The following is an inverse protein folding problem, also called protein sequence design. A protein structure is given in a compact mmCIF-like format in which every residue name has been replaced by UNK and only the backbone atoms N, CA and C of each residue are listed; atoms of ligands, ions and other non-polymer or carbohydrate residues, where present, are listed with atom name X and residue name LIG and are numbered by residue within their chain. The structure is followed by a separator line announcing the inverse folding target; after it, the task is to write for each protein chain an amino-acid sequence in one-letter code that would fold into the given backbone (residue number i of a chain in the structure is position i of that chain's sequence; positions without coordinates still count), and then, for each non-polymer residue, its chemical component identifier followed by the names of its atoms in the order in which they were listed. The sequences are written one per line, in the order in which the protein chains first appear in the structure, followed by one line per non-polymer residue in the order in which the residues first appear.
data_IF_234331924417
#
_entry.id   IF_234331924417
#
_cell.length_a   1.000
_cell.length_b   1.000
_cell.length_c   1.000
_cell.angle_alpha   90.00
_cell.angle_beta   90.00
_cell.angle_gamma   90.00
#
_symmetry.space_group_name_H-M   'P 1'
#
loop_
_entity.id
_entity.type
_entity.pdbx_description
1 polymer ?
#
# COMPACT_ATOMS: atom_id res chain seq x y z
N UNK A 1 -33.45 10.55 -15.95
CA UNK A 1 -33.79 9.81 -17.01
C UNK A 1 -32.04 9.58 -18.06
N UNK A 2 -31.34 10.16 -18.98
CA UNK A 2 -30.52 10.70 -19.19
C UNK A 2 -29.03 9.74 -18.67
N UNK A 3 -28.53 10.53 -17.58
CA UNK A 3 -28.07 9.80 -16.75
C UNK A 3 -27.94 8.13 -16.61
N UNK A 4 -28.84 7.58 -16.55
CA UNK A 4 -29.54 6.20 -16.01
C UNK A 4 -29.61 5.61 -17.44
N UNK A 5 -30.16 6.14 -18.81
CA UNK A 5 -29.78 5.28 -20.31
C UNK A 5 -28.45 5.57 -20.41
N UNK A 6 -27.07 6.64 -19.88
CA UNK A 6 -26.20 6.98 -20.42
C UNK A 6 -25.29 5.72 -19.65
N UNK A 7 -25.64 5.58 -18.19
CA UNK A 7 -24.69 4.34 -17.33
C UNK A 7 -25.17 3.02 -17.73
N UNK A 8 -26.68 2.99 -18.31
CA UNK A 8 -26.71 1.65 -18.66
C UNK A 8 -26.43 0.96 -19.92
N UNK A 9 -26.18 1.69 -20.79
CA UNK A 9 -25.34 2.03 -22.37
C UNK A 9 -24.21 1.22 -21.88
N UNK A 10 -22.84 2.43 -21.05
CA UNK A 10 -21.52 1.81 -20.83
C UNK A 10 -21.69 0.89 -20.04
N UNK A 11 -22.97 0.17 -19.31
CA UNK A 11 -22.68 -0.79 -18.24
C UNK A 11 -22.45 -2.47 -19.38
N UNK A 12 -23.68 -1.95 -20.24
CA UNK A 12 -24.28 -2.76 -21.36
C UNK A 12 -22.83 -3.06 -22.23
N UNK A 13 -21.90 -2.03 -22.76
CA UNK A 13 -20.94 -2.30 -23.71
C UNK A 13 -19.49 -2.65 -23.08
N UNK A 14 -19.21 -2.73 -21.88
CA UNK A 14 -18.53 -2.86 -21.05
C UNK A 14 -19.01 -4.87 -21.01
N UNK A 15 -19.89 -5.33 -20.48
CA UNK A 15 -20.34 -6.55 -20.46
C UNK A 15 -20.27 -7.31 -22.22
N UNK A 16 -20.80 -6.76 -22.93
CA UNK A 16 -20.25 -7.08 -24.63
C UNK A 16 -18.88 -7.24 -24.21
N UNK A 17 -17.84 -6.48 -24.10
CA UNK A 17 -16.89 -6.27 -24.61
C UNK A 17 -15.98 -7.76 -23.59
N UNK A 18 -16.19 -7.72 -22.21
CA UNK A 18 -15.42 -8.52 -21.47
C UNK A 18 -15.78 -9.72 -21.26
N UNK A 19 -17.48 -10.12 -21.55
CA UNK A 19 -17.99 -11.09 -21.15
C UNK A 19 -18.25 -11.95 -19.81
N UNK A 20 -17.53 -13.08 -19.63
CA UNK A 20 -17.49 -13.69 -18.81
C UNK A 20 -15.96 -13.42 -17.36
N UNK A 21 -15.16 -12.54 -18.39
CA UNK A 21 -14.03 -12.08 -17.84
C UNK A 21 -14.69 -10.56 -17.24
N UNK A 22 -15.37 -9.51 -17.43
CA UNK A 22 -16.25 -8.87 -16.66
C UNK A 22 -16.33 -8.80 -15.13
N UNK A 23 -16.72 -10.39 -14.61
CA UNK A 23 -17.22 -11.00 -13.29
C UNK A 23 -16.04 -11.54 -12.90
N UNK A 24 -14.68 -12.42 -13.48
CA UNK A 24 -14.04 -12.61 -13.07
C UNK A 24 -12.43 -11.81 -13.11
N UNK A 25 -12.52 -10.58 -13.64
CA UNK A 25 -11.20 -9.28 -14.09
C UNK A 25 -10.54 -9.13 -12.27
N UNK A 26 -9.20 -8.45 -12.13
CA UNK A 26 -9.48 -7.88 -11.03
C UNK A 26 -10.03 -7.28 -10.36
N UNK A 27 -10.42 -6.38 -11.40
CA UNK A 27 -11.92 -5.37 -10.90
C UNK A 27 -13.51 -5.44 -10.92
N UNK A 28 -13.43 -7.34 -10.55
CA UNK A 28 -14.73 -7.69 -9.98
C UNK A 28 -15.72 -6.77 -9.68
N UNK A 29 -15.27 -7.03 -8.33
CA UNK A 29 -16.15 -6.30 -7.12
C UNK A 29 -16.78 -4.55 -7.71
N UNK A 30 -15.70 -3.72 -8.62
CA UNK A 30 -16.47 -2.92 -8.75
C UNK A 30 -17.18 -2.98 -9.49
N UNK A 31 -17.06 -3.89 -10.65
CA UNK A 31 -18.43 -3.98 -11.87
C UNK A 31 -19.85 -4.76 -11.49
N UNK A 32 -19.24 -5.35 -10.31
CA UNK A 32 -21.06 -5.84 -9.38
C UNK A 32 -21.41 -4.69 -9.00
N UNK A 33 -20.35 -3.89 -8.19
CA UNK A 33 -21.13 -2.35 -7.50
C UNK A 33 -21.47 -1.59 -8.64
N UNK A 34 -20.93 -1.73 -10.16
CA UNK A 34 -21.38 -0.94 -10.91
C UNK A 34 -22.93 -1.50 -11.35
N UNK A 35 -23.26 -2.45 -11.50
CA UNK A 35 -24.30 -3.36 -11.87
C UNK A 35 -25.26 -3.37 -11.02
N UNK A 36 -25.13 -2.94 -9.54
CA UNK A 36 -26.09 -3.05 -8.78
C UNK A 36 -26.61 -1.68 -8.78
N UNK A 37 -26.03 -0.22 -8.77
CA UNK A 37 -26.06 1.01 -9.28
C UNK A 37 -26.56 1.33 -10.25
N UNK A 38 -26.85 0.77 -11.32
CA UNK A 38 -27.55 1.00 -12.45
C UNK A 38 -28.65 -0.07 -12.33
N UNK A 39 -28.98 -1.54 -11.87
CA UNK A 39 -30.15 -2.10 -11.40
C UNK A 39 -31.00 -1.24 -10.29
N UNK A 40 -30.77 -0.36 -9.16
CA UNK A 40 -31.53 0.88 -8.50
C UNK A 40 -31.96 1.94 -9.25
N UNK A 41 -31.35 2.56 -10.19
CA UNK A 41 -31.27 3.56 -11.17
C UNK A 41 -32.59 2.96 -11.77
N UNK A 42 -32.15 1.79 -12.47
CA UNK A 42 -33.84 1.25 -13.24
C UNK A 42 -35.01 1.26 -12.53
N UNK A 43 -34.29 0.40 -11.22
CA UNK A 43 -35.97 -0.08 -10.56
C UNK A 43 -36.40 1.53 -10.07
N UNK A 44 -35.41 2.58 -9.77
CA UNK A 44 -36.33 3.78 -9.59
C UNK A 44 -36.73 4.59 -10.85
N UNK A 45 -36.57 4.07 -11.94
CA UNK A 45 -37.45 5.29 -12.73
C UNK A 45 -38.32 4.14 -13.18
N UNK A 46 -38.62 2.39 -12.83
CA UNK A 46 -39.61 1.82 -13.43
C UNK A 46 -40.66 1.80 -12.27
N UNK A 47 -40.30 2.20 -11.41
CA UNK A 47 -41.48 2.39 -10.07
C UNK A 47 -42.17 4.05 -10.45
N UNK A 48 -41.28 4.83 -10.79
CA UNK A 48 -42.22 6.14 -11.22
C UNK A 48 -43.19 6.10 -12.41
N UNK A 49 -42.54 5.31 -13.51
CA UNK A 49 -43.36 4.97 -14.82
C UNK A 49 -44.81 3.88 -14.40
N UNK A 50 -44.24 2.78 -13.39
CA UNK A 50 -45.65 2.64 -12.75
C UNK A 50 -46.44 3.17 -11.88
N UNK A 51 -46.20 3.97 -10.66
CA UNK A 51 -47.18 4.92 -10.29
C UNK A 51 -47.65 5.91 -11.08
N UNK A 52 -46.67 6.47 -11.93
CA UNK A 52 -47.56 7.41 -12.84
C UNK A 52 -48.22 6.84 -13.93
N UNK A 53 -48.23 5.76 -14.20
CA UNK A 53 -49.03 4.97 -15.32
C UNK A 53 -50.57 4.57 -14.50
N UNK A 54 -50.36 4.21 -13.30
CA UNK A 54 -51.80 3.95 -12.89
C UNK A 54 -52.45 5.36 -12.13
N UNK A 55 -52.24 6.79 -12.72
CA UNK A 55 -52.71 7.45 -12.49
C UNK A 55 -53.35 8.14 -13.46
N UNK A 56 -53.82 7.31 -14.39
CA UNK A 56 -54.58 7.59 -15.43
C UNK A 56 -55.70 6.78 -15.88
N UNK A 57 -56.53 6.56 -14.62
CA UNK A 57 -57.73 5.68 -15.16
C UNK A 57 -58.77 6.07 -14.21
N UNK A 58 -59.87 6.54 -14.59
CA UNK A 58 -61.24 6.58 -13.16
C UNK A 58 -61.54 5.65 -13.07
N UNK A 59 -61.83 5.16 -11.61
CA UNK A 59 -62.01 3.71 -11.19
C UNK A 59 -62.54 3.58 -9.81
N UNK A 60 -63.48 3.95 -9.36
CA UNK A 60 -63.65 3.96 -7.91
C UNK A 60 -64.09 2.20 -7.68
N UNK A 61 -63.36 1.79 -7.10
CA UNK A 61 -63.45 0.67 -6.16
C UNK A 61 -62.17 -0.20 -5.80
N UNK A 62 -63.62 -0.59 -4.30
CA UNK A 62 -62.30 -0.76 -3.10
C UNK A 62 -61.12 -1.97 -3.06
N UNK A 63 -60.02 -1.40 -2.75
CA UNK A 63 -59.08 -2.19 -2.42
C UNK A 63 -58.58 -1.77 -0.37
N UNK A 64 -59.41 -2.79 0.40
CA UNK A 64 -58.85 -2.06 1.80
C UNK A 64 -58.52 -3.14 2.36
N UNK A 65 -57.31 -4.02 1.51
CA UNK A 65 -56.51 -5.39 1.60
C UNK A 65 -55.23 -5.17 1.47
N UNK A 66 -55.15 -4.75 -0.04
CA UNK A 66 -53.33 -4.72 -0.49
C UNK A 66 -52.58 -3.35 0.13
N UNK A 67 -53.18 -2.68 0.44
CA UNK A 67 -52.86 -1.05 1.15
C UNK A 67 -51.35 -1.05 1.88
N UNK A 68 -51.27 -1.93 3.05
CA UNK A 68 -50.35 -2.04 4.03
C UNK A 68 -48.69 -2.81 3.28
N UNK A 69 -48.82 -3.67 2.65
CA UNK A 69 -47.72 -4.23 2.30
C UNK A 69 -47.40 -3.50 1.39
N UNK A 70 -48.30 -2.70 0.36
CA UNK A 70 -47.68 -1.76 -0.95
C UNK A 70 -47.32 -0.44 -0.43
N UNK A 71 -47.77 0.43 0.55
CA UNK A 71 -47.51 1.12 1.29
C UNK A 71 -45.73 1.13 2.18
N UNK A 72 -45.41 -0.14 2.52
CA UNK A 72 -44.49 -0.30 3.34
C UNK A 72 -43.20 -0.94 2.02
N UNK A 73 -43.54 -1.46 1.31
CA UNK A 73 -42.70 -1.63 -0.19
C UNK A 73 -42.40 -0.71 -0.77
N UNK A 74 -43.34 0.43 -1.01
CA UNK A 74 -43.21 1.65 -1.79
C UNK A 74 -42.14 2.61 -0.79
N UNK A 75 -42.24 2.52 1.01
CA UNK A 75 -41.31 3.48 1.78
C UNK A 75 -40.25 2.65 1.59
N UNK A 76 -39.94 1.61 1.27
CA UNK A 76 -38.92 0.64 1.05
C UNK A 76 -38.26 0.99 -0.35
N UNK A 77 -39.08 1.56 -1.85
CA UNK A 77 -38.61 1.61 -2.94
C UNK A 77 -37.78 2.69 -2.68
N UNK A 78 -38.98 4.01 -2.14
CA UNK A 78 -38.69 5.05 -1.83
C UNK A 78 -36.94 5.41 -1.35
N UNK A 79 -36.53 4.89 -0.21
CA UNK A 79 -35.39 4.84 0.38
C UNK A 79 -34.02 4.17 -0.42
N UNK A 80 -34.91 3.05 -1.39
CA UNK A 80 -33.69 2.75 -2.12
C UNK A 80 -33.31 3.70 -3.38
N UNK A 81 -33.86 5.06 -3.04
CA UNK A 81 -33.87 6.07 -4.06
C UNK A 81 -32.47 6.46 -3.71
N UNK A 82 -32.74 6.88 -2.57
CA UNK A 82 -31.16 7.95 -1.89
C UNK A 82 -29.57 6.94 -2.31
N UNK A 83 -29.81 5.43 -2.57
CA UNK A 83 -28.57 4.76 -2.74
C UNK A 83 -28.45 5.82 -4.12
N UNK A 84 -29.24 5.93 -5.05
CA UNK A 84 -28.89 6.87 -6.22
C UNK A 84 -27.36 8.11 -5.69
N UNK A 85 -27.17 7.94 -4.62
CA UNK A 85 -25.91 8.97 -4.37
C UNK A 85 -24.42 7.79 -3.79
N UNK A 86 -24.90 6.76 -4.16
CA UNK A 86 -23.76 6.28 -4.03
C UNK A 86 -23.02 5.96 -5.14
N UNK A 87 -23.16 6.54 -6.88
CA UNK A 87 -22.30 6.76 -7.41
C UNK A 87 -21.21 7.74 -7.28
N UNK A 88 -21.61 8.42 -6.45
CA UNK A 88 -20.32 9.27 -5.83
C UNK A 88 -18.69 8.97 -6.18
N UNK A 89 -19.41 7.40 -5.09
CA UNK A 89 -18.54 6.33 -5.37
C UNK A 89 -17.64 6.10 -6.52
N UNK A 90 -18.46 5.97 -7.80
CA UNK A 90 -17.46 6.25 -8.89
C UNK A 90 -17.09 7.53 -9.04
N UNK A 91 -16.55 8.64 -8.67
CA UNK A 91 -16.11 9.78 -9.01
C UNK A 91 -14.81 9.66 -8.02
N UNK A 92 -15.44 9.38 -6.43
CA UNK A 92 -13.94 8.65 -5.63
C UNK A 92 -13.09 7.67 -5.88
N UNK A 93 -13.07 7.01 -6.86
CA UNK A 93 -12.73 5.91 -8.01
C UNK A 93 -11.77 6.74 -8.46
N UNK A 94 -12.16 7.54 -9.16
CA UNK A 94 -11.36 8.09 -10.15
C UNK A 94 -9.92 9.15 -9.20
N UNK A 95 -10.25 9.24 -8.27
CA UNK A 95 -8.98 9.99 -7.69
C UNK A 95 -8.80 9.02 -6.95
N UNK A 96 -6.83 8.85 -6.97
CA UNK A 96 -6.07 8.07 -6.86
C UNK A 96 -5.89 7.49 -5.77
N UNK A 97 -6.09 8.76 -4.67
CA UNK A 97 -5.69 9.08 -3.13
C UNK A 97 -6.96 8.29 -2.60
N UNK A 98 -8.09 8.53 -2.53
CA UNK A 98 -9.53 8.74 -1.98
C UNK A 98 -9.96 7.07 -2.40
N UNK A 99 -9.59 6.81 -3.84
CA UNK A 99 -9.96 4.92 -3.58
C UNK A 99 -9.01 4.03 -2.84
N UNK A 100 -8.42 4.51 -2.33
CA UNK A 100 -7.04 3.79 -1.52
C UNK A 100 -7.87 4.34 -0.34
N UNK A 101 -7.85 4.98 0.51
CA UNK A 101 -8.67 5.29 1.81
C UNK A 101 -9.79 4.51 2.01
N UNK A 102 -10.89 4.38 0.74
CA UNK A 102 -11.96 3.79 0.64
C UNK A 102 -11.96 2.00 0.59
N UNK A 103 -11.13 2.00 -0.13
CA UNK A 103 -10.38 0.14 -0.34
C UNK A 103 -9.79 -0.05 1.00
N UNK A 104 -9.16 0.35 2.04
CA UNK A 104 -8.49 0.07 3.10
C UNK A 104 -9.75 -0.06 3.90
N UNK A 105 -10.74 1.32 3.85
CA UNK A 105 -12.06 1.42 4.69
C UNK A 105 -12.83 0.07 4.82
N UNK A 106 -13.17 -0.14 3.71
CA UNK A 106 -13.85 -1.20 2.99
C UNK A 106 -12.95 -2.58 4.02
N UNK A 107 -12.00 -3.01 3.58
CA UNK A 107 -11.01 -3.75 3.70
C UNK A 107 -11.14 -4.08 5.22
N UNK A 108 -11.47 -2.60 6.76
CA UNK A 108 -11.57 -2.88 7.81
C UNK A 108 -13.31 -3.78 7.80
N UNK A 109 -14.44 -3.07 7.21
CA UNK A 109 -15.73 -3.86 7.27
C UNK A 109 -15.71 -5.43 7.63
N UNK A 110 -14.79 -6.24 6.57
CA UNK A 110 -14.79 -7.61 6.52
C UNK A 110 -14.33 -8.18 7.81
N UNK A 111 -13.47 -7.29 8.81
CA UNK A 111 -13.01 -8.28 9.85
C UNK A 111 -13.77 -7.08 11.07
N UNK A 112 -14.44 -6.40 10.73
CA UNK A 112 -15.36 -6.04 11.67
C UNK A 112 -16.80 -6.81 11.88
N UNK A 113 -17.21 -6.78 10.54
CA UNK A 113 -18.44 -7.93 10.89
C UNK A 113 -18.41 -9.05 11.74
N UNK A 114 -17.05 -9.77 11.92
CA UNK A 114 -17.40 -10.68 13.28
C UNK A 114 -17.35 -9.93 14.35
N UNK A 115 -16.62 -8.92 14.74
CA UNK A 115 -16.98 -7.92 15.91
C UNK A 115 -18.28 -7.91 16.30
N UNK A 116 -18.91 -7.18 15.34
CA UNK A 116 -20.65 -6.89 14.82
C UNK A 116 -21.07 -8.05 15.46
N UNK A 117 -20.89 -9.10 14.67
CA UNK A 117 -21.50 -10.27 15.42
C UNK A 117 -21.66 -10.74 17.05
N UNK A 118 -20.39 -10.76 17.31
CA UNK A 118 -20.75 -11.17 18.77
C UNK A 118 -20.64 -9.86 19.80
N UNK A 119 -20.81 -8.93 19.04
CA UNK A 119 -21.35 -7.54 20.05
C UNK A 119 -23.23 -7.69 20.35
N UNK A 120 -23.71 -8.25 18.99
CA UNK A 120 -25.20 -8.64 18.58
C UNK A 120 -25.58 -9.87 19.74
N UNK A 121 -24.66 -10.97 19.36
CA UNK A 121 -24.75 -12.24 20.14
C UNK A 121 -24.77 -12.04 21.91
N UNK A 122 -24.07 -11.11 22.06
CA UNK A 122 -23.87 -10.63 23.80
C UNK A 122 -25.39 -9.68 24.20
N UNK A 123 -25.14 -8.67 23.33
CA UNK A 123 -26.60 -7.71 23.44
C UNK A 123 -27.85 -8.28 23.39
N UNK A 124 -27.53 -9.49 22.85
CA UNK A 124 -28.50 -10.03 22.48
C UNK A 124 -29.09 -11.31 24.03
N UNK A 125 -28.06 -11.57 24.14
CA UNK A 125 -27.95 -12.53 25.44
C UNK A 125 -28.49 -11.72 26.74
N UNK A 126 -27.90 -10.23 27.27
CA UNK A 126 -28.64 -9.36 27.98
C UNK A 126 -29.59 -9.25 28.08
N UNK A 127 -29.98 -8.85 26.57
CA UNK A 127 -31.07 -8.55 26.38
C UNK A 127 -32.44 -9.44 26.96
N UNK A 128 -32.52 -10.55 26.26
CA UNK A 128 -32.98 -11.62 26.85
C UNK A 128 -33.31 -11.89 28.17
N UNK A 129 -32.01 -11.74 28.82
CA UNK A 129 -32.29 -11.53 30.50
C UNK A 129 -32.91 -10.79 31.04
N UNK A 130 -33.07 -9.06 30.88
CA UNK A 130 -34.08 -8.00 30.75
C UNK A 130 -35.56 -8.15 30.60
N UNK A 131 -35.47 -8.89 29.67
CA UNK A 131 -36.86 -9.25 29.09
C UNK A 131 -37.88 -9.98 30.31
N UNK A 132 -36.66 -11.21 30.24
CA UNK A 132 -37.94 -12.47 30.97
C UNK A 132 -37.93 -12.15 32.59
N UNK A 133 -36.64 -10.88 33.20
CA UNK A 133 -37.13 -9.81 34.36
C UNK A 133 -37.66 -9.20 34.73
N UNK A 134 -38.34 -8.46 33.58
CA UNK A 134 -39.28 -7.43 33.40
C UNK A 134 -40.58 -8.11 33.37
N UNK A 135 -40.65 -9.32 32.37
CA UNK A 135 -41.96 -9.98 32.31
C UNK A 135 -42.08 -11.05 33.76
N UNK A 136 -41.21 -11.33 33.90
CA UNK A 136 -41.56 -12.19 35.45
C UNK A 136 -42.34 -11.24 36.55
N UNK A 137 -41.65 -9.70 36.66
CA UNK A 137 -41.92 -8.56 37.29
C UNK A 137 -43.62 -8.46 37.26
N UNK A 138 -43.63 -7.71 35.81
CA UNK A 138 -45.08 -7.68 36.07
C UNK A 138 -46.21 -9.01 35.90
N UNK A 139 -45.48 -9.78 35.66
CA UNK A 139 -46.62 -11.23 36.11
C UNK A 139 -46.52 -11.67 37.50
N UNK A 140 -45.81 -11.00 38.70
CA UNK A 140 -45.85 -11.39 40.02
C UNK A 140 -47.18 -10.02 40.53
N UNK A 141 -46.70 -9.11 39.79
CA UNK A 141 -46.97 -8.08 40.67
C UNK A 141 -48.05 -6.84 40.16
N UNK A 142 -48.53 -8.12 39.21
CA UNK A 142 -50.02 -7.29 38.19
C UNK A 142 -50.36 -6.46 39.16
N UNK A 143 -51.31 -6.18 39.74
CA UNK A 143 -52.02 -5.61 40.77
C UNK A 143 -51.54 -4.55 41.14
N UNK A 144 -50.25 -4.74 41.56
CA UNK A 144 -49.44 -3.47 42.44
C UNK A 144 -48.71 -2.37 41.69
N UNK A 145 -47.97 -2.78 40.42
CA UNK A 145 -47.20 -2.36 39.45
C UNK A 145 -47.36 -0.37 39.34
N UNK A 146 -46.94 0.35 39.50
CA UNK A 146 -47.56 1.78 39.36
C UNK A 146 -47.04 1.99 37.65
N UNK A 147 -48.35 2.85 37.55
CA UNK A 147 -48.20 2.59 35.74
C UNK A 147 -46.95 3.37 34.97
N UNK A 148 -46.11 3.92 35.68
CA UNK A 148 -45.13 4.94 35.22
C UNK A 148 -43.82 3.83 34.82
N UNK A 149 -43.91 2.62 35.95
CA UNK A 149 -43.13 1.61 36.12
C UNK A 149 -43.10 0.54 34.91
N UNK A 150 -44.69 0.18 34.43
CA UNK A 150 -44.98 -0.41 33.39
C UNK A 150 -44.97 0.24 32.05
N UNK A 151 -45.08 1.60 31.91
CA UNK A 151 -43.95 2.25 30.78
C UNK A 151 -43.24 1.94 30.64
N UNK A 152 -42.47 2.29 31.35
CA UNK A 152 -41.10 2.64 31.16
C UNK A 152 -40.15 0.74 30.64
N UNK A 153 -40.39 0.02 31.70
CA UNK A 153 -40.18 -1.29 31.46
C UNK A 153 -40.34 -1.87 29.98
N UNK A 154 -41.88 -1.59 29.32
CA UNK A 154 -42.46 -2.04 27.87
C UNK A 154 -41.81 -0.86 27.18
N UNK A 155 -40.83 0.46 27.36
CA UNK A 155 -40.73 1.06 26.21
C UNK A 155 -38.62 0.42 26.46
N UNK A 156 -38.50 0.17 27.43
CA UNK A 156 -36.69 -0.17 27.13
C UNK A 156 -36.59 -1.65 27.30
N UNK A 157 -37.86 -2.56 27.94
CA UNK A 157 -37.61 -3.78 27.95
C UNK A 157 -38.69 -4.38 27.50
N UNK A 158 -39.48 -4.29 26.61
CA UNK A 158 -40.73 -4.96 26.05
C UNK A 158 -40.56 -6.15 25.30
N UNK A 159 -39.45 -6.18 24.62
CA UNK A 159 -39.27 -6.60 23.62
C UNK A 159 -37.76 -7.45 23.46
N UNK A 160 -37.31 -8.07 22.79
CA UNK A 160 -35.82 -8.61 22.90
C UNK A 160 -35.24 -7.61 21.83
N UNK A 161 -36.06 -7.46 20.53
CA UNK A 161 -35.48 -6.56 19.97
C UNK A 161 -35.06 -5.05 20.55
N UNK A 162 -36.54 -4.58 21.40
CA UNK A 162 -36.32 -3.31 21.80
C UNK A 162 -35.11 -3.34 22.71
N UNK A 163 -35.01 -4.00 23.79
CA UNK A 163 -33.81 -4.35 24.46
C UNK A 163 -32.25 -4.42 24.10
N UNK A 164 -32.48 -4.66 23.11
CA UNK A 164 -31.19 -4.61 21.96
C UNK A 164 -30.75 -3.13 21.44
N UNK A 165 -31.90 -3.14 21.10
CA UNK A 165 -31.73 -1.07 20.77
C UNK A 165 -31.75 -0.38 21.95
N UNK A 166 -32.15 -0.42 23.50
CA UNK A 166 -32.06 0.10 24.66
C UNK A 166 -30.53 0.27 24.79
N UNK A 167 -29.62 -1.50 24.80
CA UNK A 167 -28.81 -1.61 25.04
C UNK A 167 -27.44 -1.29 23.94
N UNK A 168 -27.89 -0.65 23.33
CA UNK A 168 -27.07 -0.23 21.78
C UNK A 168 -26.79 1.32 21.80
N UNK A 169 -28.52 1.64 22.40
CA UNK A 169 -28.49 3.49 22.97
C UNK A 169 -26.98 3.35 24.26
N UNK A 170 -27.56 2.74 25.27
CA UNK A 170 -26.57 2.86 26.42
C UNK A 170 -25.12 3.03 26.24
N UNK A 171 -24.75 1.93 24.73
CA UNK A 171 -23.79 1.50 25.10
C UNK A 171 -23.08 2.71 23.81
N UNK A 172 -23.60 3.75 22.71
CA UNK A 172 -23.18 4.37 22.21
C UNK A 172 -23.25 6.10 22.50
N UNK A 173 -23.97 6.04 23.37
CA UNK A 173 -24.20 7.61 23.79
C UNK A 173 -25.65 7.90 23.62
N UNK A 174 -26.55 7.69 23.25
CA UNK A 174 -27.67 8.03 22.46
C UNK A 174 -28.82 8.84 23.58
N UNK A 175 -29.18 7.78 24.87
CA UNK A 175 -29.55 8.04 25.71
C UNK A 175 -29.08 7.69 27.23
N UNK A 176 -29.38 8.79 28.16
CA UNK A 176 -28.53 7.90 29.28
C UNK A 176 -28.76 7.15 30.36
N UNK A 177 -28.02 6.30 30.25
CA UNK A 177 -27.85 4.98 30.64
C UNK A 177 -28.37 4.92 32.52
N UNK A 178 -28.80 5.50 32.92
CA UNK A 178 -29.47 6.13 33.96
C UNK A 178 -30.99 5.93 33.97
N UNK A 179 -31.46 6.19 32.86
CA UNK A 179 -32.87 6.26 32.44
C UNK A 179 -33.05 4.79 32.16
N UNK A 180 -32.60 4.11 31.59
CA UNK A 180 -32.81 2.74 31.27
C UNK A 180 -32.28 1.66 32.51
N UNK A 181 -31.38 2.05 33.32
CA UNK A 181 -31.57 1.22 34.65
C UNK A 181 -32.36 1.43 35.72
N UNK A 182 -33.29 2.81 35.88
CA UNK A 182 -33.82 2.86 37.05
C UNK A 182 -34.99 1.91 37.28
N UNK A 183 -35.42 1.81 35.96
CA UNK A 183 -36.73 0.47 35.89
C UNK A 183 -36.21 -0.69 36.47
N UNK A 184 -35.31 -1.15 35.87
CA UNK A 184 -34.69 -2.56 36.19
C UNK A 184 -33.82 -2.48 38.02
N UNK A 185 -33.52 -1.24 38.55
CA UNK A 185 -33.43 -1.28 39.97
C UNK A 185 -34.37 -1.71 40.90
N UNK A 186 -35.66 -1.39 40.07
CA UNK A 186 -36.85 -1.44 41.04
C UNK A 186 -37.71 -3.14 40.72
N UNK A 187 -37.47 -3.57 39.47
CA UNK A 187 -38.07 -4.95 39.44
C UNK A 187 -36.56 -5.97 40.25
N UNK A 188 -35.19 -5.41 40.32
CA UNK A 188 -34.73 -6.35 41.50
C UNK A 188 -32.92 -5.76 41.01
N UNK A 189 -32.16 -5.23 42.45
CA UNK A 189 -30.89 -5.44 42.39
C UNK A 189 -30.18 -5.77 41.69
N UNK A 190 -30.36 -7.76 41.58
CA UNK A 190 -29.40 -8.30 40.60
C UNK A 190 -29.42 -7.95 39.21
N UNK A 191 -30.38 -7.30 38.57
CA UNK A 191 -31.10 -6.67 37.34
C UNK A 191 -30.47 -5.71 37.02
N UNK A 192 -29.86 -4.62 38.03
CA UNK A 192 -29.33 -3.35 37.99
C UNK A 192 -27.92 -3.34 37.92
N UNK A 193 -27.53 -4.32 38.60
CA UNK A 193 -25.94 -5.42 39.19
C UNK A 193 -25.61 -5.65 37.50
N UNK A 194 -26.50 -6.50 37.03
CA UNK A 194 -26.36 -7.03 35.71
C UNK A 194 -26.07 -6.22 34.69
N UNK A 195 -26.96 -5.01 34.42
CA UNK A 195 -27.10 -3.53 33.41
C UNK A 195 -25.46 -2.83 33.99
N UNK A 196 -25.26 -2.83 34.96
CA UNK A 196 -24.40 -2.39 35.63
C UNK A 196 -22.78 -2.96 34.77
N UNK A 197 -22.80 -4.02 34.73
CA UNK A 197 -21.87 -5.56 34.43
C UNK A 197 -21.95 -5.36 33.08
N UNK A 198 -22.63 -5.38 32.35
CA UNK A 198 -22.91 -4.64 30.68
C UNK A 198 -21.92 -3.50 29.93
N UNK A 199 -22.31 -2.02 31.03
CA UNK A 199 -22.05 -1.16 30.78
C UNK A 199 -20.77 -0.91 30.56
N UNK A 200 -20.00 -1.70 31.96
CA UNK A 200 -18.45 -1.51 32.42
C UNK A 200 -18.37 -2.76 31.27
N UNK A 201 -18.62 -4.10 30.73
CA UNK A 201 -18.25 -4.56 29.81
C UNK A 201 -17.66 -3.52 28.14
N UNK A 202 -18.66 -3.07 28.26
CA UNK A 202 -19.05 -2.38 26.49
C UNK A 202 -17.68 -1.30 26.64
N UNK A 203 -17.62 -0.63 27.81
CA UNK A 203 -16.59 0.62 27.91
C UNK A 203 -14.95 -0.42 28.00
N UNK A 204 -15.02 -1.04 28.58
CA UNK A 204 -13.60 -2.12 29.06
C UNK A 204 -13.09 -2.86 28.03
N UNK A 205 -14.10 -3.11 27.42
CA UNK A 205 -13.86 -4.49 26.51
C UNK A 205 -14.33 -4.31 25.12
N UNK A 206 -15.25 -3.96 24.62
CA UNK A 206 -15.95 -3.72 23.83
C UNK A 206 -15.34 -2.84 22.62
N UNK A 207 -15.57 -1.56 23.18
CA UNK A 207 -15.44 -0.12 22.79
C UNK A 207 -13.96 0.13 22.28
N UNK A 208 -12.90 -0.89 23.39
CA UNK A 208 -11.48 -0.60 23.39
C UNK A 208 -11.05 -2.02 21.98
N UNK A 209 -11.73 -3.16 22.54
CA UNK A 209 -11.39 -4.06 21.28
C UNK A 209 -11.64 -3.47 19.63
N UNK A 210 -13.05 -2.73 19.45
CA UNK A 210 -13.25 -2.31 18.58
C UNK A 210 -12.13 -1.12 17.79
N UNK A 211 -11.58 -0.47 18.66
CA UNK A 211 -10.36 0.44 18.33
C UNK A 211 -9.33 0.15 18.22
N UNK A 212 -8.81 -1.14 18.97
CA UNK A 212 -7.80 -2.04 18.64
C UNK A 212 -8.21 -2.95 17.11
N UNK A 213 -8.66 -3.22 16.86
CA UNK A 213 -9.14 -3.91 15.42
C UNK A 213 -8.88 -2.69 15.01
N UNK A 214 -9.26 -1.49 14.64
CA UNK A 214 -9.45 -0.37 13.56
C UNK A 214 -7.58 0.12 13.40
N UNK A 215 -6.63 0.01 14.85
CA UNK A 215 -5.77 0.19 14.77
C UNK A 215 -4.90 -0.94 14.07
N UNK A 216 -5.42 -2.35 14.65
CA UNK A 216 -4.53 -3.31 14.02
C UNK A 216 -4.99 -3.65 12.13
N UNK A 217 -5.85 -2.75 11.82
CA UNK A 217 -6.17 -3.56 10.55
C UNK A 217 -5.28 -1.84 9.67
N UNK A 218 -5.30 -0.71 10.05
CA UNK A 218 -4.42 0.79 9.86
C UNK A 218 -3.08 0.20 9.42
N UNK A 219 -1.96 -0.72 10.43
CA UNK A 219 -1.22 -1.32 10.41
C UNK A 219 -0.91 -2.15 9.49
N UNK A 220 -1.77 -3.11 9.56
CA UNK A 220 -1.61 -4.48 8.40
C UNK A 220 -1.92 -3.61 6.90
N UNK A 221 -2.72 -2.71 6.87
CA UNK A 221 -2.68 -1.84 5.48
C UNK A 221 -1.38 -1.12 5.29
N UNK A 222 -0.90 -0.18 6.23
CA UNK A 222 0.68 0.22 6.20
C UNK A 222 1.55 -0.84 5.65
N UNK A 223 1.62 -1.94 6.24
CA UNK A 223 2.69 -3.15 6.07
C UNK A 223 2.59 -3.39 4.98
N UNK A 224 1.27 -4.01 4.31
CA UNK A 224 0.85 -4.43 3.02
C UNK A 224 1.34 -3.72 2.06
N UNK A 225 1.36 -2.44 2.32
CA UNK A 225 1.82 -1.10 1.05
C UNK A 225 3.33 -1.19 1.34
N UNK A 226 3.99 -1.09 2.22
CA UNK A 226 5.15 -1.49 2.07
C UNK A 226 5.72 -3.16 1.55
N UNK A 227 5.42 -3.65 1.65
CA UNK A 227 5.37 -5.14 1.04
C UNK A 227 5.16 -4.90 -0.55
N UNK A 228 4.24 -4.55 -0.87
CA UNK A 228 4.23 -4.06 -2.15
C UNK A 228 5.34 -3.67 -3.35
N UNK A 229 5.72 -2.78 -2.52
CA UNK A 229 6.56 -1.84 -2.88
C UNK A 229 7.94 -2.70 -2.89
N UNK A 230 8.45 -3.21 -1.73
CA UNK A 230 9.39 -3.99 -2.04
C UNK A 230 9.82 -5.30 -2.68
N UNK A 231 8.67 -5.43 -3.09
CA UNK A 231 8.56 -6.66 -3.82
C UNK A 231 7.91 -5.90 -5.51
N UNK A 232 7.72 -4.74 -6.05
CA UNK A 232 8.04 -4.23 -7.50
C UNK A 232 9.92 -4.26 -7.05
N UNK A 233 10.36 -3.76 -5.89
CA UNK A 233 11.79 -2.96 -6.34
C UNK A 233 12.35 -4.63 -6.57
N UNK A 234 12.07 -5.62 -5.62
CA UNK A 234 12.54 -7.11 -6.27
C UNK A 234 12.84 -7.61 -7.72
N UNK A 235 11.34 -7.86 -8.45
CA UNK A 235 10.66 -7.39 -9.15
C UNK A 235 11.54 -7.02 -10.28
N UNK A 236 11.88 -5.71 -10.29
CA UNK A 236 12.86 -4.89 -10.99
C UNK A 236 14.13 -5.13 -11.00
N UNK A 237 14.67 -6.12 -9.87
CA UNK A 237 16.11 -6.46 -9.62
C UNK A 237 16.30 -7.52 -10.70
N UNK A 238 14.90 -8.60 -9.99
CA UNK A 238 15.23 -9.91 -11.15
C UNK A 238 15.46 -9.91 -12.69
N UNK A 239 14.39 -8.51 -12.76
CA UNK A 239 14.21 -8.21 -14.83
C UNK A 239 15.56 -7.68 -14.87
N UNK A 240 16.42 -6.84 -14.04
CA UNK A 240 17.46 -6.14 -14.33
C UNK A 240 18.61 -7.23 -14.51
N UNK A 241 18.79 -8.44 -13.68
CA UNK A 241 19.71 -9.34 -13.64
C UNK A 241 19.39 -10.54 -14.68
N UNK A 242 18.26 -11.14 -15.31
CA UNK A 242 17.84 -11.05 -15.96
C UNK A 242 18.48 -10.80 -17.55
N UNK A 243 18.27 -9.42 -17.74
CA UNK A 243 18.66 -8.53 -18.72
C UNK A 243 20.65 -8.91 -18.66
N UNK A 244 21.11 -8.16 -18.00
CA UNK A 244 22.30 -8.63 -17.76
C UNK A 244 23.19 -9.28 -18.29
N UNK A 245 22.54 -11.20 -17.80
CA UNK A 245 22.35 -12.34 -17.87
C UNK A 245 22.89 -12.56 -20.04
N UNK A 246 21.80 -11.76 -20.45
CA UNK A 246 21.08 -11.82 -21.77
C UNK A 246 22.39 -10.86 -22.75
N UNK A 247 23.03 -9.72 -22.00
CA UNK A 247 23.76 -9.32 -22.46
C UNK A 247 24.94 -10.00 -22.81
N UNK A 248 25.17 -10.70 -20.90
CA UNK A 248 26.58 -11.53 -21.15
C UNK A 248 27.01 -12.63 -21.93
N UNK A 249 25.71 -13.57 -22.23
CA UNK A 249 25.31 -14.74 -23.27
C UNK A 249 25.40 -13.83 -24.73
N UNK A 250 25.28 -12.57 -24.95
CA UNK A 250 25.84 -12.06 -26.73
C UNK A 250 27.53 -11.39 -26.75
N UNK A 251 28.01 -11.56 -25.32
CA UNK A 251 29.26 -11.06 -25.47
C UNK A 251 29.98 -12.09 -25.17
N UNK A 252 29.71 -12.86 -24.68
CA UNK A 252 30.56 -14.93 -24.75
C UNK A 252 30.59 -15.19 -25.79
N UNK A 253 31.43 -14.58 -26.91
CA UNK A 253 31.38 -15.30 -28.43
C UNK A 253 32.26 -17.05 -28.96
N UNK A 254 33.12 -16.85 -27.61
CA UNK A 254 34.07 -18.14 -27.36
C UNK A 254 33.82 -19.09 -26.42
N UNK A 255 32.55 -18.88 -25.69
CA UNK A 255 31.71 -19.64 -24.22
C UNK A 255 33.15 -19.84 -24.01
N UNK A 256 34.04 -19.19 -23.24
CA UNK A 256 34.81 -19.60 -22.19
C UNK A 256 34.72 -19.12 -20.64
N UNK A 257 33.36 -18.43 -20.35
CA UNK A 257 32.73 -17.74 -19.18
C UNK A 257 33.52 -16.39 -18.97
N UNK A 258 34.39 -16.47 -19.59
CA UNK A 258 34.72 -14.88 -19.28
C UNK A 258 34.63 -13.83 -20.36
N UNK A 259 34.25 -12.36 -19.84
CA UNK A 259 34.53 -11.34 -20.90
C UNK A 259 35.89 -10.56 -20.82
N UNK A 260 35.82 -10.04 -21.84
CA UNK A 260 37.23 -9.08 -22.35
C UNK A 260 36.59 -7.90 -22.60
N UNK A 261 37.68 -6.75 -22.20
CA UNK A 261 37.06 -5.25 -22.37
C UNK A 261 36.58 -5.16 -23.97
N UNK A 262 37.72 -5.39 -24.70
CA UNK A 262 37.20 -5.97 -26.07
C UNK A 262 35.88 -6.24 -26.94
N UNK A 263 35.51 -7.18 -25.82
CA UNK A 263 34.10 -8.02 -26.05
C UNK A 263 33.03 -7.06 -25.80
N UNK A 264 33.08 -6.76 -24.75
CA UNK A 264 31.82 -6.12 -23.84
C UNK A 264 32.26 -4.57 -24.73
N UNK A 265 32.66 -4.19 -24.97
CA UNK A 265 32.66 -2.89 -26.42
C UNK A 265 32.02 -3.04 -27.36
N UNK A 266 32.57 -4.03 -28.12
CA UNK A 266 31.76 -5.03 -29.47
C UNK A 266 30.28 -4.85 -29.16
N UNK A 267 29.92 -5.32 -27.96
CA UNK A 267 28.44 -5.93 -28.21
C UNK A 267 27.75 -4.51 -27.70
N UNK A 268 28.21 -3.81 -27.17
CA UNK A 268 28.23 -2.55 -26.25
C UNK A 268 27.75 -1.21 -27.45
N UNK A 269 28.50 -1.58 -28.60
CA UNK A 269 28.25 -0.81 -29.76
C UNK A 269 27.02 -1.53 -30.73
N UNK A 270 26.51 -2.39 -30.49
CA UNK A 270 25.56 -3.03 -31.28
C UNK A 270 24.13 -2.96 -31.23
N UNK A 271 23.92 -1.84 -31.88
CA UNK A 271 22.45 -1.47 -32.17
C UNK A 271 21.22 -2.07 -31.28
N UNK A 272 21.02 -3.10 -31.61
CA UNK A 272 20.51 -4.10 -30.86
C UNK A 272 20.21 -3.95 -29.08
N UNK A 273 21.65 -4.08 -28.75
CA UNK A 273 22.04 -4.08 -27.22
C UNK A 273 22.16 -2.74 -27.03
N UNK A 274 22.22 -1.52 -27.33
CA UNK A 274 22.37 -0.29 -27.13
C UNK A 274 20.71 -0.20 -26.72
N UNK A 275 19.76 -0.40 -27.61
CA UNK A 275 18.26 -0.50 -27.27
C UNK A 275 17.31 -1.02 -26.22
N UNK A 276 18.06 -2.11 -26.00
CA UNK A 276 17.90 -3.26 -24.91
C UNK A 276 18.24 -2.74 -23.69
N UNK A 277 19.56 -2.36 -23.27
CA UNK A 277 19.83 -1.40 -22.45
C UNK A 277 19.64 -0.46 -21.81
N UNK A 278 19.20 0.73 -22.97
CA UNK A 278 18.34 1.87 -22.67
C UNK A 278 16.95 1.70 -22.09
N UNK A 279 16.19 0.63 -22.38
CA UNK A 279 14.92 -0.48 -22.05
C UNK A 279 14.92 -0.54 -20.69
N UNK A 280 16.13 -0.93 -19.96
CA UNK A 280 16.16 -1.43 -18.61
C UNK A 280 17.00 -0.22 -18.26
N UNK A 281 16.74 0.85 -18.10
CA UNK A 281 17.95 2.11 -17.74
C UNK A 281 18.96 1.63 -17.53
N UNK A 282 19.70 1.15 -18.41
CA UNK A 282 21.55 1.00 -18.37
C UNK A 282 21.92 1.79 -19.29
N UNK A 283 22.17 2.51 -19.10
CA UNK A 283 23.40 3.59 -20.02
C UNK A 283 24.28 3.30 -20.49
N UNK A 284 24.83 2.96 -22.06
CA UNK A 284 25.53 2.14 -22.45
C UNK A 284 27.16 2.68 -21.48
N UNK A 285 27.09 3.96 -21.33
CA UNK A 285 28.15 4.89 -20.79
C UNK A 285 28.33 4.58 -19.74
N UNK A 286 27.75 4.20 -18.55
CA UNK A 286 27.80 3.25 -16.91
C UNK A 286 28.13 1.91 -17.28
N UNK A 287 27.87 1.01 -18.24
CA UNK A 287 28.32 -0.32 -18.83
C UNK A 287 29.77 -0.47 -18.56
N UNK A 288 30.37 0.64 -19.75
CA UNK A 288 31.77 0.22 -19.88
C UNK A 288 32.67 1.45 -18.24
N UNK A 289 32.27 2.29 -17.84
CA UNK A 289 32.91 2.80 -16.80
C UNK A 289 32.89 1.59 -15.52
N UNK A 290 31.64 0.44 -15.78
CA UNK A 290 31.54 -0.01 -14.57
C UNK A 290 32.38 -1.31 -14.89
N UNK A 291 32.49 -1.28 -15.94
CA UNK A 291 33.52 -2.51 -16.58
C UNK A 291 34.91 -2.39 -16.11
N UNK A 292 35.40 -1.17 -16.75
CA UNK A 292 36.77 -0.54 -16.86
C UNK A 292 37.21 -0.75 -15.45
N UNK A 293 36.43 -0.18 -14.58
CA UNK A 293 36.75 -0.23 -12.97
C UNK A 293 36.49 -1.80 -12.71
N UNK A 294 36.07 -2.89 -12.86
CA UNK A 294 36.26 -3.97 -12.33
C UNK A 294 36.92 -4.67 -12.96
N UNK A 295 37.67 -5.01 -14.51
CA UNK A 295 38.41 -4.77 -15.14
C UNK A 295 40.22 -4.13 -15.06
N UNK A 296 40.08 -3.67 -14.07
CA UNK A 296 41.35 -2.85 -13.89
C UNK A 296 41.81 -2.22 -14.90
N UNK A 297 40.91 -1.53 -16.05
CA UNK A 297 41.47 -0.91 -17.11
C UNK A 297 41.44 -2.01 -18.20
N UNK A 298 41.01 -3.30 -18.47
CA UNK A 298 41.00 -4.37 -19.16
C UNK A 298 42.39 -5.34 -19.00
N UNK A 299 43.16 -5.37 -17.61
CA UNK A 299 44.21 -5.78 -17.17
C UNK A 299 43.53 -7.58 -17.05
N UNK A 300 42.41 -7.73 -16.42
CA UNK A 300 41.24 -8.70 -15.88
C UNK A 300 40.44 -8.96 -16.36
N UNK A 301 40.32 -10.11 -17.12
CA UNK A 301 39.13 -10.79 -17.50
C UNK A 301 37.98 -11.32 -16.08
N UNK A 302 36.46 -10.95 -16.68
CA UNK A 302 35.64 -10.92 -15.80
C UNK A 302 34.67 -12.36 -15.90
N UNK A 303 34.03 -13.04 -15.08
CA UNK A 303 33.04 -13.93 -15.12
C UNK A 303 31.84 -13.23 -14.92
N UNK A 304 31.19 -14.25 -15.26
CA UNK A 304 29.75 -13.79 -15.29
C UNK A 304 28.93 -13.11 -13.74
N UNK A 305 29.54 -13.71 -12.48
CA UNK A 305 28.86 -13.69 -10.92
C UNK A 305 29.56 -12.16 -10.97
N UNK A 306 31.06 -11.99 -11.22
CA UNK A 306 31.52 -10.81 -11.49
C UNK A 306 31.34 -9.43 -12.24
N UNK A 307 30.74 -10.01 -13.48
CA UNK A 307 30.36 -8.69 -13.78
C UNK A 307 28.56 -8.07 -13.25
N UNK A 308 27.86 -9.19 -12.89
CA UNK A 308 26.06 -9.19 -12.37
C UNK A 308 26.45 -8.50 -11.55
N UNK A 309 27.12 -8.65 -10.43
CA UNK A 309 27.29 -8.04 -8.87
C UNK A 309 28.24 -7.24 -8.89
N UNK A 310 29.00 -6.66 -10.28
CA UNK A 310 29.29 -5.29 -10.10
C UNK A 310 28.45 -4.56 -10.24
N UNK A 311 27.76 -4.57 -11.76
CA UNK A 311 26.52 -3.68 -12.13
C UNK A 311 25.59 -3.44 -11.21
N UNK A 312 25.40 -4.68 -10.41
CA UNK A 312 24.36 -4.69 -9.04
C UNK A 312 24.59 -3.60 -8.08
N UNK A 313 26.02 -3.73 -7.72
CA UNK A 313 26.80 -2.50 -6.70
C UNK A 313 26.46 -1.45 -7.22
N UNK A 314 27.05 -1.23 -8.36
CA UNK A 314 27.47 0.47 -8.61
C UNK A 314 26.04 0.90 -9.30
N UNK A 315 24.83 0.10 -9.49
CA UNK A 315 23.57 0.56 -9.48
C UNK A 315 22.67 1.02 -8.70
N UNK A 316 23.05 0.81 -7.79
CA UNK A 316 22.53 0.64 -6.35
C UNK A 316 23.37 1.77 -5.70
N UNK A 317 24.54 1.68 -6.03
CA UNK A 317 25.43 2.92 -5.56
C UNK A 317 25.41 4.53 -6.21
N UNK A 318 24.41 4.43 -6.88
CA UNK A 318 24.58 5.81 -8.20
C UNK A 318 24.32 7.35 -7.22
N UNK A 319 23.88 7.06 -5.64
CA UNK A 319 24.20 8.10 -5.08
C UNK A 319 25.35 8.53 -4.65
N UNK A 320 26.32 7.91 -5.39
CA UNK A 320 27.88 8.08 -4.81
C UNK A 320 28.51 8.08 -6.70
N UNK A 321 28.19 8.42 -7.82
CA UNK A 321 28.65 8.51 -8.78
C UNK A 321 29.70 9.65 -8.78
N UNK A 322 29.55 11.01 -8.14
CA UNK A 322 30.90 11.70 -7.48
C UNK A 322 31.77 10.91 -6.29
N UNK A 323 31.41 10.29 -5.71
CA UNK A 323 32.85 9.61 -5.04
C UNK A 323 33.34 8.63 -5.91
N UNK A 324 32.72 7.38 -6.93
CA UNK A 324 33.73 6.93 -7.44
C UNK A 324 34.23 7.95 -8.39
N UNK A 325 34.26 8.93 -8.76
CA UNK A 325 34.64 10.11 -9.95
C UNK A 325 36.25 10.71 -8.93
N UNK A 326 35.61 10.95 -7.67
CA UNK A 326 36.33 11.56 -6.62
C UNK A 326 37.87 10.40 -6.25
N UNK A 327 37.36 8.75 -6.27
CA UNK A 327 38.68 7.82 -6.16
C UNK A 327 39.28 7.37 -7.17
N UNK A 328 38.73 7.66 -8.41
CA UNK A 328 39.83 8.07 -9.91
C UNK A 328 40.51 8.73 -9.82
N UNK A 329 40.21 10.10 -9.44
CA UNK A 329 41.06 11.46 -9.68
C UNK A 329 41.77 11.20 -8.58
N UNK A 330 41.45 10.73 -6.97
CA UNK A 330 42.54 10.52 -6.08
C UNK A 330 43.34 9.38 -6.33
N UNK A 331 43.24 7.95 -7.35
CA UNK A 331 44.53 7.49 -7.50
C UNK A 331 45.25 8.09 -8.62
N UNK A 332 44.57 8.83 -9.73
CA UNK A 332 45.61 9.13 -10.72
C UNK A 332 46.43 10.41 -10.45
N UNK A 333 45.89 11.12 -8.91
CA UNK A 333 46.81 11.89 -8.28
C UNK A 333 47.89 11.54 -7.64
N UNK A 334 47.58 10.44 -7.35
CA UNK A 334 48.77 9.74 -6.17
C UNK A 334 49.51 8.90 -7.12
N UNK A 335 49.07 8.80 -8.44
CA UNK A 335 50.01 8.17 -9.27
C UNK A 335 51.36 9.31 -9.68
N UNK A 336 50.69 10.50 -9.85
CA UNK A 336 51.28 11.60 -9.98
C UNK A 336 52.17 11.91 -9.51
N UNK A 337 51.79 12.28 -8.51
CA UNK A 337 52.77 12.59 -6.56
C UNK A 337 54.07 11.40 -6.63
N UNK A 338 53.53 10.14 -6.71
CA UNK A 338 54.68 9.57 -6.80
C UNK A 338 55.45 9.34 -7.84
N UNK A 339 55.39 9.62 -9.16
CA UNK A 339 56.05 9.72 -10.32
C UNK A 339 56.99 11.31 -10.00
N UNK A 340 56.45 11.96 -9.48
CA UNK A 340 57.37 13.38 -9.47
C UNK A 340 58.26 13.21 -8.04
N UNK A 341 58.05 12.32 -6.88
CA UNK A 341 58.84 12.18 -6.08
C UNK A 341 59.88 11.95 -6.62
N UNK A 342 59.90 10.74 -7.19
CA UNK A 342 60.74 9.90 -7.81
C UNK A 342 61.79 10.43 -8.77
N UNK A 343 61.70 11.81 -9.63
CA UNK A 343 62.28 12.31 -10.35
C UNK A 343 63.03 13.53 -9.28
N UNK A 344 62.50 13.81 -8.61
CA UNK A 344 62.80 14.89 -7.53
C UNK A 344 64.51 13.88 -6.82
N UNK A 345 64.28 12.80 -6.46
CA UNK A 345 64.79 12.18 -5.89
C UNK A 345 66.05 11.38 -6.64
N UNK A 346 65.72 11.49 -7.74
CA UNK A 346 66.77 10.99 -9.07
C UNK A 346 67.24 12.16 -9.06
N UNK A 347 66.68 13.66 -9.20
CA UNK A 347 67.52 15.23 -9.16
C UNK A 347 68.45 15.46 -8.11
N UNK A 348 68.41 15.07 -6.75
CA UNK A 348 68.84 15.37 -5.71
C UNK A 348 70.30 14.05 -5.50
N UNK A 349 69.80 12.92 -6.16
CA UNK A 349 70.98 11.87 -6.14
C UNK A 349 72.19 12.85 -7.06
N UNK A 350 71.79 12.91 -8.26
CA UNK A 350 72.62 13.85 -9.10
C UNK A 350 73.50 14.61 -8.61
N UNK A 351 72.58 15.52 -7.88
CA UNK A 351 73.23 16.38 -7.34
C UNK A 351 74.29 16.39 -6.08
N UNK A 352 73.71 15.20 -5.21
CA UNK A 352 75.18 14.41 -4.38
C UNK A 352 76.13 14.05 -5.00
N UNK A 353 76.29 13.61 -6.34
CA UNK A 353 77.54 12.65 -6.88
C UNK A 353 78.34 14.19 -7.22
N UNK A 354 77.61 15.40 -7.70
CA UNK A 354 78.83 16.43 -8.10
C UNK A 354 79.23 17.07 -6.65
N UNK A 355 78.58 17.26 -5.96
CA UNK A 355 79.01 17.57 -4.42
C UNK A 355 80.54 16.53 -4.09
N UNK A 356 80.46 15.27 -4.34
CA UNK A 356 81.13 14.30 -4.00
C UNK A 356 82.44 14.63 -4.66
N UNK A 357 82.59 15.08 -6.08
CA UNK A 357 83.84 15.07 -6.55
C UNK A 357 84.95 15.86 -5.74
N UNK A 358 86.10 15.28 -5.28
CA UNK A 358 87.34 15.84 -4.32
C UNK A 358 88.32 16.84 -5.13
N UNK A 359 88.69 17.71 -4.64
CA UNK A 359 88.93 19.03 -5.22
C UNK A 359 90.37 18.71 -5.54
N UNK A 360 90.60 19.15 -7.25
CA UNK A 360 92.08 18.71 -7.87
C UNK A 360 92.98 19.49 -6.86
N UNK A 361 94.05 18.74 -6.53
CA UNK A 361 94.92 19.34 -6.36
C UNK A 361 96.04 20.00 -6.86
N UNK A 362 96.43 21.26 -7.25
CA UNK A 362 97.51 21.96 -7.76
C UNK A 362 98.46 21.45 -8.07
N UNK A 363 99.14 20.93 -8.96
CA UNK A 363 100.55 20.41 -8.80
C UNK A 363 101.54 21.55 -9.02
N UNK A 364 102.36 20.96 -8.18
CA UNK A 364 103.81 22.04 -8.02
C UNK A 364 105.03 21.26 -8.49
N UNK A 365 104.91 22.23 -9.65
CA UNK A 365 106.18 22.15 -10.47
C UNK A 365 107.64 22.80 -9.65
N UNK A 366 108.33 22.02 -9.47
CA UNK A 366 110.13 22.06 -8.78
C UNK A 366 111.15 21.45 -10.15
N UNK A 367 111.87 22.36 -10.75
CA UNK A 367 112.58 22.59 -11.55
C UNK A 367 114.16 21.07 -11.37
N UNK A 368 114.60 21.92 -12.54
CA UNK A 368 116.08 21.25 -13.02
C UNK A 368 116.51 20.61 -13.66
N UNK A 369 117.22 21.81 -14.81
CA UNK A 369 117.72 22.37 -15.91
C UNK A 369 118.84 20.96 -16.48
N UNK A 370 118.93 20.61 -17.32
CA UNK A 370 120.24 21.07 -18.02
C UNK A 370 120.04 21.07 -19.75
N UNK A 371 120.39 21.21 -20.74
CA UNK A 371 121.39 21.78 -21.78
C UNK A 371 122.85 21.66 -21.39
N UNK A 372 123.67 21.20 -22.55
CA UNK A 372 124.60 20.63 -22.66
C UNK A 372 125.37 21.47 -23.76
N UNK A 373 126.15 22.07 -24.57
CA UNK A 373 126.66 22.87 -25.22
C UNK A 373 127.72 23.77 -25.00
N UNK A 374 128.48 23.45 -25.19
CA UNK A 374 130.04 24.50 -25.04
C UNK A 374 131.09 24.40 -24.33
#
# INVERSE_FOLDING_TARGET
LLFATFYTGELLLRVVAHRIYFFCSNQWKWNIMDTVLVAISIQGVAAVIWAGGSGGGSGGGSASSRSDFDLSVLRILRLMKSLKLLRVIRVLRALRGLRLIVSAMLGCLTSMQWSLMVIAAVSFMFGTCFVQGSAAYLQEEADTVSRELEADLREYWGSVSTSMHSLFMASFGGDDWKHMAAPLWRVGAAYGFLFLLYIGFWFCVVANTLTGLFVEVTMQNADTDRQYVLEAELEAKEEYVAALKDVFAKADVDCDQYITFEEICAVLDHPDVDVFASSLGIEVADVERIFSHLSLDGEKMLDLEAFVVGCIKLRYQTNNSDILELVQAHRQFSKYCQSQFEELLQLLRCDRTSAEAPPRRPSKSIGGSRMVGG
#
